data_IF_349090440355
#
_entry.id   IF_349090440355
#
_cell.length_a   1.000
_cell.length_b   1.000
_cell.length_c   1.000
_cell.angle_alpha   90.00
_cell.angle_beta   90.00
_cell.angle_gamma   90.00
#
_symmetry.space_group_name_H-M   'P 1'
#
loop_
_entity.id
_entity.type
_entity.pdbx_description
1 polymer ?
#
# COMPACT_ATOMS: atom_id res chain seq x y z
N UNK A 1 -12.53 14.70 -2.48
CA UNK A 1 -13.21 14.18 -3.61
C UNK A 1 -13.87 13.11 -3.68
N UNK A 2 -14.59 12.18 -4.52
CA UNK A 2 -15.25 11.36 -4.01
C UNK A 2 -14.53 10.17 -4.62
N UNK A 3 -14.09 8.83 -4.28
CA UNK A 3 -12.95 7.90 -4.92
C UNK A 3 -13.71 7.01 -5.28
N UNK A 4 -13.70 6.58 -6.96
CA UNK A 4 -14.26 4.92 -7.11
C UNK A 4 -13.50 4.41 -6.48
N UNK A 5 -11.49 3.97 -7.03
CA UNK A 5 -10.99 3.03 -6.49
C UNK A 5 -9.95 3.53 -6.05
N UNK A 6 -8.72 3.08 -5.50
CA UNK A 6 -7.45 3.31 -4.88
C UNK A 6 -6.56 1.56 -5.49
N UNK A 7 -5.84 2.06 -5.91
CA UNK A 7 -4.23 0.94 -6.47
C UNK A 7 -3.02 1.72 -5.30
N UNK A 8 -2.80 0.81 -4.75
CA UNK A 8 -1.16 1.29 -4.26
C UNK A 8 -0.13 0.05 -5.09
N UNK A 9 0.95 0.46 -5.20
CA UNK A 9 1.79 -0.82 -5.80
C UNK A 9 3.22 -0.08 -4.59
N UNK A 10 3.45 -1.22 -3.90
CA UNK A 10 4.75 -0.99 -2.97
C UNK A 10 5.58 -2.01 -3.20
N UNK A 11 7.13 -1.42 -3.01
CA UNK A 11 8.22 -2.17 -3.73
C UNK A 11 9.04 -2.12 -2.83
N UNK A 12 9.48 -3.36 -2.45
CA UNK A 12 10.62 -3.03 -0.66
C UNK A 12 11.95 -3.25 -1.53
N UNK A 13 12.02 -3.33 -2.95
CA UNK A 13 13.65 -3.54 -3.49
C UNK A 13 14.58 -2.22 -2.74
N UNK A 14 15.91 -2.33 -1.74
CA UNK A 14 16.38 -1.09 -1.47
C UNK A 14 17.92 -1.49 -1.76
N UNK A 15 18.59 -0.09 -1.38
CA UNK A 15 20.27 -0.27 -1.49
C UNK A 15 20.83 -1.78 -0.34
N UNK A 16 20.86 -3.16 -0.88
CA UNK A 16 21.22 -4.22 -0.08
C UNK A 16 21.70 -5.33 -0.62
N UNK A 17 21.74 -6.46 0.34
CA UNK A 17 22.08 -8.11 -0.25
C UNK A 17 20.96 -8.02 -1.65
N UNK A 18 21.25 -9.01 -2.52
CA UNK A 18 19.94 -9.51 -3.51
C UNK A 18 18.95 -10.42 -2.37
N UNK A 19 17.50 -10.06 -3.00
CA UNK A 19 16.56 -10.42 -1.99
C UNK A 19 16.80 -12.33 -2.43
N UNK A 20 16.14 -13.11 -1.98
CA UNK A 20 16.39 -14.26 -2.43
C UNK A 20 15.04 -14.81 -3.78
N UNK A 21 15.18 -15.83 -4.52
CA UNK A 21 14.11 -15.82 -5.13
C UNK A 21 12.61 -15.91 -4.47
N UNK A 22 12.52 -16.30 -3.62
CA UNK A 22 11.22 -16.67 -2.36
C UNK A 22 10.84 -15.34 -1.90
N UNK A 23 11.33 -14.74 -1.59
CA UNK A 23 11.29 -12.88 -1.12
C UNK A 23 10.18 -12.27 -1.64
N UNK A 24 9.22 -12.22 -1.09
CA UNK A 24 8.26 -11.04 -1.31
C UNK A 24 8.56 -9.30 -1.74
N UNK A 25 8.53 -9.00 -2.99
CA UNK A 25 9.23 -7.97 -3.01
C UNK A 25 8.53 -6.46 -3.72
N UNK A 26 7.39 -6.80 -4.05
CA UNK A 26 6.26 -6.05 -4.56
C UNK A 26 4.84 -6.46 -4.31
N UNK A 27 3.87 -5.37 -4.08
CA UNK A 27 2.49 -5.89 -3.44
C UNK A 27 2.03 -4.59 -4.20
N UNK A 28 0.92 -5.28 -4.91
CA UNK A 28 -0.82 -4.54 -5.99
C UNK A 28 -1.59 -5.09 -4.41
N UNK A 29 -2.01 -3.93 -3.97
CA UNK A 29 -3.32 -3.67 -2.95
C UNK A 29 -4.51 -2.58 -3.77
N UNK A 30 -5.58 -2.89 -4.08
CA UNK A 30 -6.72 -2.28 -4.78
C UNK A 30 -7.86 -2.20 -3.86
N UNK A 31 -8.65 -1.04 -3.63
CA UNK A 31 -9.65 -1.04 -2.91
C UNK A 31 -10.73 -0.30 -3.25
N UNK A 32 -11.84 -0.94 -3.51
CA UNK A 32 -13.35 -0.43 -4.82
C UNK A 32 -14.06 0.53 -3.87
N UNK A 33 -14.75 1.26 -3.80
CA UNK A 33 -15.75 2.20 -3.64
C UNK A 33 -17.07 1.10 -2.93
N UNK A 34 -17.12 -0.19 -3.91
CA UNK A 34 -17.99 -1.34 -3.09
C UNK A 34 -17.30 -1.81 -2.15
N UNK A 35 -16.05 -1.65 -1.42
CA UNK A 35 -15.56 -2.69 -0.54
C UNK A 35 -14.54 -3.96 -0.86
N UNK A 36 -14.93 -3.86 -2.11
CA UNK A 36 -14.20 -5.62 -2.83
C UNK A 36 -12.75 -4.85 -2.86
N UNK A 37 -11.23 -5.81 -2.47
CA UNK A 37 -10.26 -5.77 -2.37
C UNK A 37 -9.42 -6.93 -3.27
N UNK A 38 -8.29 -6.33 -3.85
CA UNK A 38 -7.68 -7.08 -4.69
C UNK A 38 -6.60 -6.86 -3.97
N UNK A 39 -5.61 -8.08 -3.90
CA UNK A 39 -4.39 -8.59 -3.36
C UNK A 39 -3.68 -8.75 -4.41
N UNK A 40 -2.54 -8.75 -4.69
CA UNK A 40 -0.95 -9.75 -5.20
C UNK A 40 0.02 -9.25 -4.67
N UNK A 41 0.73 -10.29 -4.15
CA UNK A 41 2.30 -10.04 -3.53
C UNK A 41 3.30 -11.11 -4.76
N UNK A 42 4.33 -10.35 -4.95
CA UNK A 42 4.99 -10.37 -5.75
C UNK A 42 6.54 -10.98 -5.21
N UNK A 43 6.84 -12.37 -5.32
CA UNK A 43 8.07 -12.40 -5.10
C UNK A 43 9.59 -12.33 -6.24
N UNK A 44 10.74 -12.19 -5.64
CA UNK A 44 11.57 -11.53 -6.19
C UNK A 44 12.38 -12.74 -7.62
N UNK A 45 11.80 -13.93 -7.59
CA UNK A 45 12.20 -14.80 -8.69
C UNK A 45 13.22 -14.56 -9.22
N UNK A 46 13.19 -14.19 -10.59
CA UNK A 46 14.41 -14.22 -11.39
C UNK A 46 14.97 -12.84 -11.22
N UNK A 47 14.40 -11.92 -10.50
CA UNK A 47 15.08 -10.54 -10.51
C UNK A 47 14.50 -9.65 -10.91
N UNK A 48 14.69 -7.90 -11.30
CA UNK A 48 13.65 -7.63 -12.20
C UNK A 48 13.07 -7.52 -13.22
N UNK A 49 11.81 -7.19 -13.42
CA UNK A 49 11.03 -7.51 -14.23
C UNK A 49 10.29 -8.66 -14.46
N UNK A 50 10.99 -9.64 -13.41
CA UNK A 50 10.87 -11.25 -13.56
C UNK A 50 10.06 -11.85 -12.02
N UNK A 51 9.79 -10.88 -11.49
CA UNK A 51 8.55 -11.15 -9.71
C UNK A 51 7.33 -12.15 -10.86
N UNK A 52 7.48 -13.12 -9.31
CA UNK A 52 6.55 -14.33 -9.71
C UNK A 52 5.24 -13.75 -8.71
N UNK A 53 3.98 -14.18 -9.03
CA UNK A 53 2.64 -14.31 -8.21
C UNK A 53 3.08 -15.04 -6.72
N UNK A 54 3.72 -14.68 -5.99
CA UNK A 54 3.62 -15.18 -4.44
C UNK A 54 2.37 -15.42 -3.68
N UNK A 55 1.37 -14.72 -3.52
CA UNK A 55 0.06 -14.86 -2.99
C UNK A 55 -0.80 -14.24 -3.23
N UNK A 56 -2.17 -14.54 -3.76
CA UNK A 56 -3.36 -13.54 -3.91
C UNK A 56 -4.43 -13.93 -2.90
N UNK A 57 -5.16 -12.65 -2.57
CA UNK A 57 -6.41 -12.32 -1.88
C UNK A 57 -7.34 -11.38 -2.47
N UNK A 58 -8.38 -12.06 -2.64
CA UNK A 58 -9.51 -11.58 -3.09
C UNK A 58 -10.43 -11.13 -2.06
N UNK A 59 -11.49 -10.27 -1.63
CA UNK A 59 -12.21 -10.24 -0.31
C UNK A 59 -13.52 -9.24 -0.36
N UNK A 60 -14.31 -9.24 0.43
CA UNK A 60 -15.03 -7.83 0.56
C UNK A 60 -14.68 -7.24 1.93
N UNK A 61 -14.42 -5.84 2.23
CA UNK A 61 -14.53 -5.36 3.54
C UNK A 61 -16.28 -4.67 3.66
N UNK A 62 -16.46 -3.97 4.92
CA UNK A 62 -17.17 -3.71 5.28
C UNK A 62 -17.57 -2.72 4.81
N UNK A 63 -18.76 -1.83 4.44
CA UNK A 63 -18.75 -0.61 4.06
C UNK A 63 -18.64 0.69 4.29
N UNK A 64 -18.66 0.31 6.01
CA UNK A 64 -18.50 1.62 7.16
C UNK A 64 -17.21 1.53 6.57
N UNK A 65 -15.97 0.67 6.81
CA UNK A 65 -14.78 0.58 6.75
C UNK A 65 -14.28 1.38 5.49
N UNK A 66 -15.05 0.89 4.48
CA UNK A 66 -14.25 1.23 3.01
C UNK A 66 -14.39 2.70 3.27
N UNK A 67 -15.80 3.44 3.47
CA UNK A 67 -15.94 4.61 3.32
C UNK A 67 -14.64 5.55 4.08
N UNK A 68 -14.75 4.68 5.78
CA UNK A 68 -13.40 5.74 6.26
C UNK A 68 -12.08 5.71 5.38
N UNK A 69 -11.88 4.32 5.13
CA UNK A 69 -10.79 4.70 4.13
C UNK A 69 -10.40 5.79 2.62
N UNK A 70 -11.43 5.55 1.94
CA UNK A 70 -11.64 6.34 0.85
C UNK A 70 -11.46 7.63 1.28
N UNK A 71 -12.58 8.33 2.57
CA UNK A 71 -12.63 9.78 2.99
C UNK A 71 -10.95 10.10 3.40
N UNK A 72 -10.39 8.90 3.66
CA UNK A 72 -9.47 9.53 4.63
C UNK A 72 -8.35 9.58 3.63
N UNK A 73 -8.44 8.41 2.31
CA UNK A 73 -6.91 9.04 1.08
C UNK A 73 -8.21 10.60 0.56
N UNK A 74 -9.41 11.05 0.38
CA UNK A 74 -9.43 12.07 -0.14
C UNK A 74 -9.29 12.51 0.48
N UNK A 75 -8.85 13.18 2.10
CA UNK A 75 -8.20 14.47 2.45
C UNK A 75 -6.86 14.42 2.29
N UNK A 76 -6.54 13.16 2.23
CA UNK A 76 -4.88 13.12 1.53
C UNK A 76 -4.34 13.93 0.70
N UNK A 77 -5.16 13.76 -0.90
CA UNK A 77 -5.50 13.99 -1.77
C UNK A 77 -5.45 15.57 -1.73
N UNK A 78 -6.21 16.05 -0.70
CA UNK A 78 -6.49 17.60 -0.83
C UNK A 78 -5.13 18.46 0.11
N UNK A 79 -4.75 17.41 1.05
CA UNK A 79 -4.11 17.74 2.02
C UNK A 79 -2.86 18.86 1.31
N UNK A 80 -2.16 18.40 0.32
CA UNK A 80 -1.07 19.01 -0.56
C UNK A 80 0.53 18.80 -0.07
N UNK A 81 0.24 17.13 0.65
CA UNK A 81 1.56 16.94 1.83
C UNK A 81 2.64 16.56 0.96
N UNK A 82 3.78 17.00 1.53
CA UNK A 82 5.50 17.10 0.97
C UNK A 82 5.64 15.45 1.05
N UNK A 83 6.27 15.22 0.00
CA UNK A 83 6.50 13.61 0.06
C UNK A 83 7.94 13.48 0.74
N UNK A 84 8.20 12.46 1.06
CA UNK A 84 9.76 12.32 1.21
C UNK A 84 10.39 11.18 0.03
N UNK A 85 11.31 12.02 -0.19
CA UNK A 85 12.35 10.88 -0.99
C UNK A 85 13.74 10.57 -0.47
N UNK A 86 13.66 9.38 -0.12
CA UNK A 86 15.00 8.71 -0.19
C UNK A 86 15.18 7.73 -0.90
N UNK A 87 16.40 7.41 -1.06
CA UNK A 87 17.38 6.73 -2.42
C UNK A 87 17.42 5.59 -1.97
N UNK A 88 17.78 4.96 -0.31
CA UNK A 88 17.95 3.93 0.24
C UNK A 88 17.20 3.10 0.56
N UNK A 89 15.68 3.09 0.44
CA UNK A 89 14.45 2.79 0.89
C UNK A 89 13.83 2.03 -0.70
N UNK A 90 12.78 1.32 -0.68
CA UNK A 90 11.99 0.92 -1.51
C UNK A 90 10.95 2.29 -1.52
N UNK A 91 9.78 1.73 -3.09
CA UNK A 91 9.00 3.00 -3.49
C UNK A 91 7.80 2.07 -3.11
N UNK A 92 6.71 3.41 -3.53
CA UNK A 92 4.88 2.79 -3.59
C UNK A 92 4.87 4.06 -4.84
N UNK A 93 4.21 3.31 -5.15
CA UNK A 93 2.80 4.32 -6.51
C UNK A 93 1.61 4.38 -6.12
N UNK A 94 0.60 5.25 -5.72
CA UNK A 94 -0.59 5.27 -5.24
C UNK A 94 -1.28 5.94 -6.67
N UNK A 95 -2.07 4.98 -7.16
CA UNK A 95 -3.59 6.13 -8.03
C UNK A 95 -4.93 5.52 -7.48
N UNK A 96 -5.43 6.89 -7.35
CA UNK A 96 -6.42 7.22 -7.20
C UNK A 96 -7.36 7.73 -8.48
N UNK A 97 -8.38 6.59 -8.62
CA UNK A 97 -9.53 6.95 -9.81
C UNK A 97 -10.57 7.53 -8.98
N UNK A 98 -11.34 8.67 -9.48
CA UNK A 98 -12.66 9.14 -8.49
C UNK A 98 -13.26 8.75 -9.60
N UNK A 99 -14.61 9.41 -9.21
CA UNK A 99 -16.05 8.86 -9.59
C UNK A 99 -16.51 9.22 -11.13
N UNK A 100 -15.87 10.48 -11.41
CA UNK A 100 -15.52 11.25 -12.89
C UNK A 100 -14.25 9.79 -13.85
N UNK A 101 -13.74 9.67 -13.13
CA UNK A 101 -12.76 8.34 -14.15
C UNK A 101 -11.31 9.17 -14.21
N UNK A 102 -10.92 10.33 -13.75
CA UNK A 102 -9.87 10.88 -13.62
C UNK A 102 -9.22 10.11 -12.69
N UNK A 103 -7.92 9.93 -12.97
CA UNK A 103 -6.41 9.28 -12.44
C UNK A 103 -5.86 10.34 -11.88
N UNK A 104 -5.19 9.90 -10.60
CA UNK A 104 -4.53 10.95 -9.63
C UNK A 104 -3.12 9.97 -9.23
N UNK A 105 -2.06 10.20 -9.66
CA UNK A 105 -0.97 9.25 -9.68
C UNK A 105 0.18 9.85 -8.55
N UNK A 106 0.17 9.33 -7.07
CA UNK A 106 1.74 9.85 -5.96
C UNK A 106 2.29 9.31 -5.79
N UNK A 107 3.46 9.23 -5.73
CA UNK A 107 4.66 8.29 -5.35
C UNK A 107 5.77 9.09 -4.33
N UNK A 108 6.26 8.25 -3.53
CA UNK A 108 7.38 8.34 -2.26
C UNK A 108 7.65 7.38 -2.13
N UNK A 109 8.49 7.29 -1.35
CA UNK A 109 9.57 6.39 -0.62
C UNK A 109 8.81 5.25 0.55
N UNK A 110 9.07 4.13 0.63
CA UNK A 110 8.60 2.97 1.14
C UNK A 110 8.97 3.27 3.36
N UNK A 111 9.12 4.29 3.75
CA UNK A 111 9.74 4.50 4.72
C UNK A 111 8.72 5.34 5.52
N UNK A 112 7.39 5.39 5.31
CA UNK A 112 5.92 5.73 5.88
C UNK A 112 5.48 7.18 5.91
N UNK A 113 5.11 7.40 6.96
CA UNK A 113 5.00 8.93 7.18
C UNK A 113 3.68 9.82 6.02
N UNK A 114 2.65 8.48 5.64
CA UNK A 114 1.27 8.97 5.26
C UNK A 114 0.49 9.19 6.09
N UNK A 115 0.12 10.18 6.51
CA UNK A 115 -0.59 10.64 8.04
C UNK A 115 -1.67 11.38 7.18
N UNK A 116 -2.76 11.42 7.97
CA UNK A 116 -4.03 12.82 7.88
C UNK A 116 -4.44 12.98 9.40
N UNK A 117 -4.03 14.23 9.14
CA UNK A 117 -4.65 14.69 10.96
C UNK A 117 -3.11 14.04 12.09
N UNK A 118 -4.42 13.18 12.56
CA UNK A 118 -3.46 12.20 13.48
C UNK A 118 -4.02 10.66 13.33
N UNK A 119 -4.12 10.07 12.15
CA UNK A 119 -4.50 8.85 11.53
C UNK A 119 -3.03 8.96 10.43
N UNK A 120 -2.50 7.67 10.74
CA UNK A 120 -1.27 6.80 10.19
C UNK A 120 -2.14 6.11 8.91
N UNK A 121 -2.08 6.23 7.68
CA UNK A 121 -2.77 5.63 6.94
C UNK A 121 -2.35 4.01 6.79
N UNK A 122 -0.84 3.87 6.53
CA UNK A 122 -0.55 2.68 7.00
C UNK A 122 -1.31 1.50 8.28
N UNK A 123 -0.94 1.95 9.08
CA UNK A 123 -1.75 1.37 10.16
C UNK A 123 -3.11 1.04 10.42
N UNK A 124 -4.08 2.17 10.00
CA UNK A 124 -5.01 1.88 9.28
C UNK A 124 -5.86 1.40 8.54
N UNK A 125 -4.79 0.73 7.09
CA UNK A 125 -5.59 0.02 6.32
C UNK A 125 -4.79 -1.27 6.79
N UNK A 126 -3.81 -1.77 7.68
CA UNK A 126 -3.35 -2.68 8.26
C UNK A 126 -4.10 -3.38 9.34
N UNK A 127 -4.68 -2.64 10.29
CA UNK A 127 -5.90 -3.32 11.21
C UNK A 127 -7.43 -3.65 10.80
N UNK A 128 -7.50 -3.01 9.62
CA UNK A 128 -8.92 -3.12 8.56
C UNK A 128 -8.85 -4.24 7.50
N UNK A 129 -7.73 -4.35 7.02
CA UNK A 129 -7.59 -4.91 5.81
C UNK A 129 -6.55 -6.15 5.97
N UNK A 130 -7.42 -7.60 6.24
CA UNK A 130 -6.25 -8.70 7.05
C UNK A 130 -5.66 -9.39 6.03
N UNK A 131 -4.70 -8.46 5.63
CA UNK A 131 -3.59 -9.37 4.94
C UNK A 131 -2.21 -9.35 5.50
N UNK A 132 -2.31 -10.30 6.27
CA UNK A 132 -0.71 -10.12 6.98
C UNK A 132 0.84 -9.49 5.92
N UNK A 133 1.50 -8.80 6.67
CA UNK A 133 2.69 -8.63 6.49
C UNK A 133 2.53 -7.74 5.25
N UNK A 134 1.90 -6.68 5.24
CA UNK A 134 1.19 -5.78 3.88
C UNK A 134 1.82 -4.50 3.89
N UNK A 135 2.58 -3.99 2.79
CA UNK A 135 3.78 -2.99 2.94
C UNK A 135 3.15 -1.63 3.09
N UNK A 136 2.02 -1.47 1.93
CA UNK A 136 1.18 -0.10 2.07
C UNK A 136 2.62 0.84 1.72
N UNK A 137 2.38 1.63 2.68
CA UNK A 137 3.56 2.87 2.72
C UNK A 137 5.01 2.69 3.40
N UNK A 138 5.04 1.60 4.45
CA UNK A 138 6.59 1.32 5.10
C UNK A 138 6.35 -0.11 4.99
N UNK A 139 7.82 -0.78 4.94
CA UNK A 139 8.15 -1.77 4.62
C UNK A 139 8.78 -2.43 6.11
N UNK A 140 8.94 -1.51 7.01
CA UNK A 140 8.65 -2.16 8.22
C UNK A 140 7.42 -2.93 9.00
N UNK A 141 7.56 -4.04 9.74
CA UNK A 141 6.38 -4.52 9.89
C UNK A 141 7.09 -3.98 11.58
N UNK A 142 5.92 -3.77 12.16
CA UNK A 142 5.52 -3.75 13.77
C UNK A 142 6.07 -5.45 14.08
N UNK A 143 7.05 -5.59 14.07
CA UNK A 143 7.15 -7.22 15.14
C UNK A 143 6.26 -6.34 16.30
N UNK A 144 5.39 -7.54 16.72
CA UNK A 144 4.76 -7.75 18.30
C UNK A 144 6.15 -8.32 18.85
N UNK A 145 6.98 -7.62 19.76
CA UNK A 145 7.57 -8.19 20.68
C UNK A 145 6.80 -9.41 21.36
N UNK A 146 7.30 -10.47 20.64
CA UNK A 146 7.02 -11.42 22.00
C UNK A 146 7.68 -11.13 23.17
N UNK A 147 6.87 -10.69 24.58
CA UNK A 147 7.47 -10.56 25.97
C UNK A 147 7.60 -12.04 26.05
N UNK A 148 9.03 -12.30 26.46
CA UNK A 148 9.38 -13.93 27.12
C UNK A 148 9.17 -13.69 28.39
#
# INVERSE_FOLDING_TARGET
MDIQKIRIISNNICYGPEPSSTDEVEQHLTISSTGRVWFTGYNYAGGFGKYEIGRKKQFNIKKITTDEILNLFSQYCEGGQLLCYATDVGDWEMQITDTENKKHIFKGSLCGEVSVGNTNLTDYIRKYIPINDLFVFSGDFIKEEYEK
#
